data_IF_198497965163
#
_entry.id   IF_198497965163
#
_cell.length_a   1.000
_cell.length_b   1.000
_cell.length_c   1.000
_cell.angle_alpha   90.00
_cell.angle_beta   90.00
_cell.angle_gamma   90.00
#
_symmetry.space_group_name_H-M   'P 1'
#
loop_
_entity.id
_entity.type
_entity.pdbx_description
1 polymer ?
#
# COMPACT_ATOMS: atom_id res chain seq x y z
N UNK A 1 -5.19 9.84 5.34
CA UNK A 1 -4.20 9.42 4.73
C UNK A 1 -4.18 9.35 3.45
N UNK A 2 -3.34 9.22 2.44
CA UNK A 2 -2.83 9.53 1.38
C UNK A 2 -2.06 8.16 0.73
N UNK A 3 -2.75 7.68 -0.41
CA UNK A 3 -1.45 7.05 -1.47
C UNK A 3 -1.14 7.25 -2.66
N UNK A 4 -0.05 7.13 -2.82
CA UNK A 4 0.62 7.67 -4.09
C UNK A 4 1.02 6.30 -4.75
N UNK A 5 1.09 6.46 -6.51
CA UNK A 5 1.23 5.69 -6.92
C UNK A 5 1.78 5.92 -8.05
N UNK A 6 3.56 5.40 -7.67
CA UNK A 6 4.41 5.68 -8.67
C UNK A 6 5.15 4.77 -9.45
N UNK A 7 5.31 4.57 -10.59
CA UNK A 7 6.66 4.10 -11.06
C UNK A 7 6.19 2.62 -10.35
N UNK A 8 4.86 1.97 -10.63
CA UNK A 8 4.64 0.81 -10.05
C UNK A 8 4.30 0.58 -8.47
N UNK A 9 4.53 1.44 -8.08
CA UNK A 9 4.74 1.44 -6.48
C UNK A 9 3.77 2.11 -5.98
N UNK A 10 3.51 1.31 -5.01
CA UNK A 10 2.52 2.31 -4.12
C UNK A 10 2.77 2.82 -2.55
N UNK A 11 2.76 4.39 -2.13
CA UNK A 11 3.49 4.51 -0.91
C UNK A 11 2.04 4.66 -0.14
N UNK A 12 1.58 4.17 1.02
CA UNK A 12 1.01 5.03 1.96
C UNK A 12 1.32 6.17 2.98
N UNK A 13 1.03 7.47 2.85
CA UNK A 13 1.32 8.11 3.95
C UNK A 13 0.19 8.51 4.62
N UNK A 14 0.51 8.99 6.19
CA UNK A 14 -0.45 9.71 7.18
C UNK A 14 -0.03 10.80 7.49
N UNK A 15 -0.37 12.01 7.14
CA UNK A 15 0.06 13.43 7.37
C UNK A 15 2.11 13.26 6.43
N UNK A 16 2.66 13.55 7.37
CA UNK A 16 3.94 13.51 6.80
C UNK A 16 4.64 12.32 6.84
N UNK A 17 4.15 11.16 7.84
CA UNK A 17 4.72 9.77 8.02
C UNK A 17 4.44 8.69 6.83
N UNK A 18 5.75 8.03 6.60
CA UNK A 18 5.16 6.90 6.00
C UNK A 18 4.75 5.35 6.22
N UNK A 19 3.50 4.95 6.03
CA UNK A 19 3.14 3.93 6.84
C UNK A 19 3.77 2.99 6.30
N UNK A 20 3.64 2.66 4.74
CA UNK A 20 4.00 1.35 4.16
C UNK A 20 4.45 1.53 3.19
N UNK A 21 4.33 0.43 1.68
CA UNK A 21 4.42 0.30 0.86
C UNK A 21 3.80 -0.67 0.26
N UNK A 22 3.59 -0.70 -1.18
CA UNK A 22 2.93 -2.06 -1.79
C UNK A 22 3.94 -1.58 -3.79
N UNK A 23 3.57 -3.06 -3.68
CA UNK A 23 4.32 -2.69 -4.93
C UNK A 23 3.57 -4.46 -5.80
N UNK A 24 2.93 -4.58 -6.93
CA UNK A 24 2.69 -5.27 -7.81
C UNK A 24 3.60 -5.75 -8.85
N UNK A 25 3.98 -6.25 -9.56
CA UNK A 25 5.08 -6.54 -9.79
C UNK A 25 5.04 -8.33 -11.24
N UNK A 26 4.89 -8.40 -11.81
CA UNK A 26 4.22 -9.37 -12.46
C UNK A 26 3.26 -10.46 -11.75
N UNK A 27 2.04 -9.71 -11.41
CA UNK A 27 1.14 -10.83 -10.67
C UNK A 27 1.32 -10.82 -9.69
N UNK A 28 2.32 -10.67 -9.25
CA UNK A 28 2.46 -10.94 -7.44
C UNK A 28 2.99 -9.21 -6.93
N UNK A 29 1.82 -9.15 -6.00
CA UNK A 29 1.84 -8.14 -5.17
C UNK A 29 2.17 -8.53 -3.73
N UNK A 30 3.11 -7.67 -3.28
CA UNK A 30 3.91 -7.65 -1.85
C UNK A 30 4.13 -6.66 -1.40
N UNK A 31 3.70 -6.38 0.03
CA UNK A 31 3.25 -5.08 0.85
C UNK A 31 3.84 -5.19 2.09
N UNK A 32 4.86 -4.32 2.51
CA UNK A 32 5.89 -3.63 3.61
C UNK A 32 4.78 -2.56 4.48
N UNK A 33 4.73 -2.72 6.16
CA UNK A 33 4.47 -1.69 6.43
C UNK A 33 5.29 -1.87 7.27
N UNK A 34 5.82 -0.18 7.90
CA UNK A 34 6.93 -0.03 8.93
C UNK A 34 6.39 -0.62 10.19
N UNK A 35 7.41 -1.20 10.89
CA UNK A 35 7.15 -1.70 12.44
C UNK A 35 6.10 -0.64 13.42
N UNK A 36 6.23 0.33 13.33
CA UNK A 36 5.27 1.42 14.51
C UNK A 36 4.17 1.43 13.94
N UNK A 37 3.82 1.16 12.91
CA UNK A 37 2.14 0.92 12.35
C UNK A 37 1.59 -0.77 12.31
N UNK A 38 2.32 -1.41 12.45
CA UNK A 38 1.94 -3.04 12.19
C UNK A 38 0.96 -3.30 13.03
N UNK A 39 -0.05 -4.06 12.46
CA UNK A 39 -1.18 -4.64 13.07
C UNK A 39 -2.68 -3.48 13.54
N UNK A 40 -2.35 -2.70 12.66
CA UNK A 40 -3.33 -1.87 12.46
C UNK A 40 -4.33 -1.83 11.81
N UNK A 41 -4.11 -2.59 10.83
CA UNK A 41 -5.16 -2.86 9.55
C UNK A 41 -4.60 -1.76 8.08
N UNK A 42 -3.45 -1.67 8.54
CA UNK A 42 -3.07 -0.64 7.14
C UNK A 42 -2.66 -1.75 6.01
N UNK A 43 -1.91 -2.49 6.41
CA UNK A 43 -1.92 -3.41 5.21
C UNK A 43 -2.85 -3.51 4.51
N UNK A 44 -3.66 -4.22 5.54
CA UNK A 44 -5.09 -4.62 4.32
C UNK A 44 -6.24 -3.52 3.85
N UNK A 45 -5.78 -2.32 4.63
CA UNK A 45 -6.14 -1.07 3.66
C UNK A 45 -5.68 -1.16 2.34
N UNK A 46 -4.12 -0.86 2.44
CA UNK A 46 -3.75 -0.58 1.34
C UNK A 46 -3.96 -1.91 0.23
N UNK A 47 -3.93 -3.03 0.58
CA UNK A 47 -4.17 -3.91 -0.86
C UNK A 47 -5.26 -3.79 -0.86
N UNK A 48 -6.39 -3.43 -0.45
CA UNK A 48 -7.81 -3.27 -1.05
C UNK A 48 -8.20 -2.43 -1.60
N UNK A 49 -7.14 -0.91 -1.50
CA UNK A 49 -7.00 0.40 -2.35
C UNK A 49 -6.33 0.00 -3.62
N UNK A 50 -5.31 -0.85 -3.74
CA UNK A 50 -4.42 -1.31 -5.23
C UNK A 50 -5.93 -2.15 -5.70
N UNK A 51 -6.29 -3.44 -4.85
CA UNK A 51 -7.51 -3.82 -5.81
C UNK A 51 -8.36 -3.09 -6.66
N UNK A 52 -8.74 -2.55 -5.92
CA UNK A 52 -9.74 -0.89 -6.33
C UNK A 52 -9.28 -0.35 -7.73
N UNK A 53 -8.25 -0.15 -7.60
CA UNK A 53 -7.59 0.72 -8.88
C UNK A 53 -7.49 -0.48 -9.77
N UNK A 54 -6.84 -1.33 -9.25
CA UNK A 54 -6.48 -1.84 -10.97
C UNK A 54 -7.62 -2.38 -11.54
N UNK A 55 -8.88 -2.73 -11.02
CA UNK A 55 -10.16 -3.28 -11.69
C UNK A 55 -10.28 -4.57 -11.07
N UNK A 56 -9.44 -4.59 -10.15
CA UNK A 56 -10.18 -6.07 -9.33
C UNK A 56 -9.17 -6.89 -9.59
N UNK A 57 -7.80 -6.47 -10.13
CA UNK A 57 -6.84 -6.99 -10.70
C UNK A 57 -6.98 -8.84 -11.13
#
# INVERSE_FOLDING_TARGET
MKIIHEAGKYVLYKEKAVIGMAALEDGRLWVEIDPAWRQRGYGSYLVKEILQQSGGY
#
